data_IF_127215402715
#
_entry.id   IF_127215402715
#
_cell.length_a   1.000
_cell.length_b   1.000
_cell.length_c   1.000
_cell.angle_alpha   90.00
_cell.angle_beta   90.00
_cell.angle_gamma   90.00
#
_symmetry.space_group_name_H-M   'P 1'
#
loop_
_entity.id
_entity.type
_entity.pdbx_description
1 polymer ?
#
# COMPACT_ATOMS: atom_id res chain seq x y z
N UNK A 1 11.60 74.03 49.28
CA UNK A 1 10.69 72.64 49.01
C UNK A 1 10.79 71.63 47.48
N UNK A 2 11.32 70.92 47.30
CA UNK A 2 11.82 70.20 45.87
C UNK A 2 10.41 69.32 45.81
N UNK A 3 9.56 69.61 44.66
CA UNK A 3 8.84 68.66 44.35
C UNK A 3 9.18 67.40 43.69
N UNK A 4 9.28 66.52 43.83
CA UNK A 4 9.48 64.96 42.78
C UNK A 4 8.59 64.77 42.03
N UNK A 5 8.75 64.89 40.58
CA UNK A 5 7.31 64.24 39.77
C UNK A 5 7.89 62.94 39.55
N UNK A 6 6.97 61.46 40.01
CA UNK A 6 7.47 60.30 39.76
C UNK A 6 5.89 60.08 38.19
N UNK A 7 7.17 59.91 37.22
CA UNK A 7 5.99 59.32 36.09
C UNK A 7 6.20 58.04 35.77
N UNK A 8 4.70 57.41 35.89
CA UNK A 8 4.42 56.17 35.83
C UNK A 8 4.47 55.81 34.10
N UNK A 9 5.80 55.11 33.53
CA UNK A 9 5.56 54.62 32.36
C UNK A 9 4.67 53.66 31.99
N UNK A 10 3.56 53.32 31.04
CA UNK A 10 2.68 52.09 30.96
C UNK A 10 3.44 51.48 29.69
N UNK A 11 3.87 50.41 29.63
CA UNK A 11 3.81 49.84 28.57
C UNK A 11 3.32 48.91 28.05
N UNK A 12 2.85 49.30 26.93
CA UNK A 12 1.46 48.07 26.17
C UNK A 12 2.21 47.86 25.03
N UNK A 13 2.13 46.59 25.06
CA UNK A 13 3.28 45.58 24.25
C UNK A 13 2.07 45.14 22.82
N UNK A 14 2.05 45.17 22.05
CA UNK A 14 1.28 45.40 20.62
C UNK A 14 1.60 43.77 20.28
N UNK A 15 0.86 42.82 20.04
CA UNK A 15 1.51 41.40 19.42
C UNK A 15 0.85 41.33 17.98
N UNK A 16 1.53 41.89 16.83
CA UNK A 16 1.29 42.16 15.56
C UNK A 16 1.42 40.81 14.53
N UNK A 17 0.48 40.12 14.51
CA UNK A 17 0.35 38.73 13.70
C UNK A 17 0.28 39.33 12.25
N UNK A 18 1.55 39.43 11.90
CA UNK A 18 1.51 39.74 10.36
C UNK A 18 0.86 38.75 9.65
N UNK A 19 -0.06 38.16 9.21
CA UNK A 19 -0.58 37.36 8.13
C UNK A 19 0.05 37.99 6.26
N UNK A 20 0.87 37.29 5.94
CA UNK A 20 1.06 37.59 4.55
C UNK A 20 0.36 37.26 3.71
N UNK A 21 -0.71 37.47 3.61
CA UNK A 21 -1.50 37.99 2.14
C UNK A 21 -1.32 37.90 0.83
N UNK A 22 -0.87 37.07 -0.19
CA UNK A 22 -0.43 37.61 -1.38
C UNK A 22 -1.68 37.12 -2.29
N UNK A 23 -2.13 38.39 -2.35
CA UNK A 23 -3.32 38.78 -2.95
C UNK A 23 -2.79 39.20 -4.53
N UNK A 24 -2.34 37.97 -5.21
CA UNK A 24 -1.64 38.58 -6.63
C UNK A 24 -2.41 38.16 -7.72
N UNK A 25 -2.82 38.76 -8.40
CA UNK A 25 -3.99 38.40 -9.51
C UNK A 25 -3.01 38.24 -10.79
N UNK A 26 -1.71 38.04 -10.67
CA UNK A 26 -1.08 37.41 -11.74
C UNK A 26 -0.14 36.23 -11.64
N UNK A 27 0.42 35.74 -12.49
CA UNK A 27 0.80 34.19 -12.43
C UNK A 27 2.22 34.24 -11.31
N UNK A 28 3.45 35.02 -10.70
CA UNK A 28 4.44 35.27 -10.26
C UNK A 28 5.04 35.03 -8.78
N UNK A 29 4.17 34.12 -8.14
CA UNK A 29 3.77 33.93 -6.89
C UNK A 29 3.15 32.43 -6.27
N UNK A 30 3.37 32.16 -5.14
CA UNK A 30 2.97 31.28 -4.68
C UNK A 30 0.94 31.67 -4.07
N UNK A 31 0.41 31.21 -4.71
CA UNK A 31 -0.70 31.14 -4.60
C UNK A 31 -1.59 30.20 -3.79
N UNK A 32 -2.52 30.92 -3.19
CA UNK A 32 -3.43 30.28 -1.96
C UNK A 32 -4.64 30.63 -2.06
N UNK A 33 -5.23 29.90 -2.09
CA UNK A 33 -6.88 29.97 -2.45
C UNK A 33 -7.83 29.02 -1.33
N UNK A 34 -8.56 29.81 -0.77
CA UNK A 34 -9.30 28.62 -0.01
C UNK A 34 -8.25 27.64 0.57
N UNK A 35 -7.46 27.60 0.93
CA UNK A 35 -6.15 27.07 2.04
C UNK A 35 -6.54 27.27 3.36
N UNK A 36 -6.66 26.22 3.92
CA UNK A 36 -6.77 26.12 5.66
C UNK A 36 -6.05 25.43 6.48
N UNK A 37 -4.62 25.94 6.89
CA UNK A 37 -4.01 25.50 8.38
C UNK A 37 -4.06 25.39 9.39
N UNK A 38 -4.95 25.02 9.81
CA UNK A 38 -5.73 24.78 11.71
C UNK A 38 -5.36 23.65 12.78
N UNK A 39 -4.29 22.75 12.16
CA UNK A 39 -3.11 22.46 13.48
C UNK A 39 -2.36 23.07 13.35
N UNK A 40 -1.74 22.73 14.66
CA UNK A 40 -0.42 23.18 15.38
C UNK A 40 0.86 22.88 14.47
N UNK A 41 0.98 23.62 13.80
CA UNK A 41 2.50 23.82 12.87
C UNK A 41 2.31 23.37 11.48
N UNK A 42 1.18 23.51 11.16
CA UNK A 42 0.49 22.51 9.77
C UNK A 42 0.54 24.28 8.82
N UNK A 43 0.58 23.05 7.72
CA UNK A 43 0.93 24.06 6.41
C UNK A 43 -0.12 23.86 5.16
N UNK A 44 -0.77 24.65 4.81
CA UNK A 44 -1.84 24.53 3.46
C UNK A 44 -1.32 25.68 2.25
N UNK A 45 -0.86 24.96 1.31
CA UNK A 45 -0.61 25.44 0.01
C UNK A 45 -1.52 25.54 -1.38
N UNK A 46 -1.92 25.91 -2.20
CA UNK A 46 -2.35 25.44 -3.63
C UNK A 46 -4.13 25.91 -3.23
N UNK A 47 -4.87 25.59 -3.88
CA UNK A 47 -6.26 25.93 -4.00
C UNK A 47 -6.92 24.89 -3.55
N UNK A 48 -8.00 25.28 -2.00
CA UNK A 48 -9.30 24.51 -1.55
C UNK A 48 -8.38 23.58 -0.59
N UNK A 49 -6.99 23.59 -0.13
CA UNK A 49 -6.39 22.48 0.62
C UNK A 49 -6.35 22.67 1.73
N UNK A 50 -6.68 21.81 3.13
CA UNK A 50 -7.05 21.72 4.22
C UNK A 50 -5.58 20.69 4.94
N UNK A 51 -4.64 21.53 5.68
CA UNK A 51 -3.91 21.05 6.97
C UNK A 51 -4.63 20.88 8.19
N UNK A 52 -5.13 20.09 8.51
CA UNK A 52 -5.91 19.86 10.16
C UNK A 52 -5.39 19.34 11.55
N UNK A 53 -4.54 18.02 10.96
CA UNK A 53 -3.34 17.78 11.75
C UNK A 53 -2.27 18.28 12.20
N UNK A 54 -2.05 17.98 13.46
CA UNK A 54 -0.75 18.85 13.86
C UNK A 54 0.38 18.14 13.36
N UNK A 55 1.57 19.90 12.59
CA UNK A 55 2.89 19.06 11.60
C UNK A 55 2.32 18.98 10.24
N UNK A 56 0.83 18.81 10.10
CA UNK A 56 0.51 18.30 8.88
C UNK A 56 0.47 19.10 7.46
N UNK A 57 0.95 18.95 7.01
CA UNK A 57 1.27 19.60 5.00
C UNK A 57 0.22 19.16 4.06
N UNK A 58 -0.65 19.86 3.23
CA UNK A 58 -1.29 19.95 2.38
C UNK A 58 -1.09 20.60 0.97
N UNK A 59 -0.33 20.33 -0.06
CA UNK A 59 -0.09 21.20 -1.14
C UNK A 59 -1.16 20.25 -2.73
N UNK A 60 -1.57 21.49 -3.44
CA UNK A 60 -1.88 20.76 -4.69
C UNK A 60 -3.49 21.44 -5.22
N UNK A 61 -4.29 21.06 -5.37
CA UNK A 61 -5.91 21.42 -5.63
C UNK A 61 -6.89 20.43 -4.93
N UNK A 62 -7.57 20.46 -3.90
CA UNK A 62 -8.29 20.23 -3.11
C UNK A 62 -7.57 18.80 -2.43
N UNK A 63 -6.88 19.33 -1.55
CA UNK A 63 -6.36 17.70 -0.81
C UNK A 63 -6.28 18.54 0.62
N UNK A 64 -6.61 17.24 1.48
CA UNK A 64 -6.79 17.22 2.63
C UNK A 64 -5.47 16.55 3.43
N UNK A 65 -4.73 17.08 4.72
CA UNK A 65 -3.86 16.03 5.27
C UNK A 65 -4.40 16.51 6.76
N UNK A 66 -4.93 15.35 7.31
CA UNK A 66 -5.76 15.45 8.45
C UNK A 66 -5.43 14.65 10.09
N UNK A 67 -4.31 13.98 9.82
CA UNK A 67 -3.69 12.88 10.34
C UNK A 67 -2.45 13.66 11.04
N UNK A 68 -2.18 13.89 11.93
CA UNK A 68 -0.42 13.99 12.75
C UNK A 68 0.36 13.54 11.94
N UNK A 69 1.34 14.91 11.77
CA UNK A 69 2.77 14.69 10.94
C UNK A 69 2.44 14.28 9.29
N UNK A 70 1.02 14.17 8.94
CA UNK A 70 0.83 13.65 7.52
C UNK A 70 1.26 14.45 6.80
N UNK A 71 2.13 14.28 5.22
CA UNK A 71 2.23 15.37 3.94
C UNK A 71 1.30 14.87 2.95
N UNK A 72 0.13 15.50 2.68
CA UNK A 72 -0.45 15.14 1.42
C UNK A 72 -0.02 15.91 -0.27
N UNK A 73 -0.18 15.31 -0.88
CA UNK A 73 0.25 16.72 -2.25
C UNK A 73 -0.55 16.14 -3.42
N UNK A 74 -0.84 16.90 -4.88
CA UNK A 74 -1.87 15.95 -5.79
C UNK A 74 -2.79 16.76 -6.03
N UNK A 75 -3.77 16.13 -6.38
CA UNK A 75 -5.08 16.88 -6.25
C UNK A 75 -6.22 15.66 -5.95
N UNK A 76 -7.01 15.72 -4.86
CA UNK A 76 -8.23 14.84 -4.81
C UNK A 76 -8.01 13.83 -4.01
N UNK A 77 -6.99 13.69 -2.89
CA UNK A 77 -6.46 12.33 -2.46
C UNK A 77 -8.05 12.37 -1.57
N UNK A 78 -7.90 10.84 -1.56
CA UNK A 78 -9.05 9.80 -0.65
C UNK A 78 -7.91 9.50 0.68
N UNK A 79 -7.17 9.14 0.72
CA UNK A 79 -6.69 8.45 1.98
C UNK A 79 -6.18 10.44 2.97
N UNK A 80 -6.01 10.27 4.17
CA UNK A 80 -5.62 11.62 4.58
C UNK A 80 -6.70 13.08 4.99
N UNK A 81 -7.87 12.18 4.01
CA UNK A 81 -8.57 13.24 4.46
C UNK A 81 -9.69 13.10 5.34
N UNK A 82 -9.77 12.17 6.34
CA UNK A 82 -10.03 11.99 7.71
C UNK A 82 -9.04 12.09 8.61
N UNK A 83 -9.40 12.16 9.68
CA UNK A 83 -8.08 12.27 10.69
C UNK A 83 -8.49 10.31 11.29
N UNK A 84 -7.43 9.83 11.22
CA UNK A 84 -7.54 8.45 12.57
C UNK A 84 -6.94 9.09 13.71
N UNK A 85 -5.69 9.88 13.48
CA UNK A 85 -5.50 10.99 14.58
C UNK A 85 -5.16 12.45 14.16
N UNK A 86 -5.44 13.21 14.78
CA UNK A 86 -4.68 14.72 14.38
C UNK A 86 -3.94 15.33 15.28
N UNK A 87 -3.49 14.82 16.80
CA UNK A 87 -2.93 15.26 17.85
C UNK A 87 -1.55 14.52 18.27
N UNK A 88 -1.86 13.21 17.57
CA UNK A 88 -0.75 12.18 18.47
C UNK A 88 -0.07 11.23 17.47
N UNK A 89 0.37 11.09 17.22
CA UNK A 89 1.69 9.66 16.72
C UNK A 89 0.56 8.75 16.61
N UNK A 90 0.09 7.94 15.41
CA UNK A 90 -0.69 7.04 15.43
C UNK A 90 0.13 6.03 14.35
N UNK A 91 0.94 5.06 14.56
CA UNK A 91 1.22 3.79 13.22
C UNK A 91 -0.18 3.57 12.43
N UNK A 92 -1.22 3.87 12.74
CA UNK A 92 -2.59 3.69 11.35
C UNK A 92 -2.82 4.86 11.10
N UNK A 93 -2.35 6.63 10.96
CA UNK A 93 -2.32 7.42 10.38
C UNK A 93 -1.34 7.19 8.80
N UNK A 94 -2.04 8.30 8.07
CA UNK A 94 -1.33 8.44 6.87
C UNK A 94 -0.15 9.11 7.17
N UNK A 95 1.08 8.75 6.46
CA UNK A 95 2.34 9.80 6.26
C UNK A 95 2.84 10.18 5.29
N UNK A 96 2.35 9.71 4.12
CA UNK A 96 2.52 10.30 2.79
C UNK A 96 1.23 10.12 1.89
N UNK A 97 0.93 11.14 1.35
CA UNK A 97 0.01 10.40 0.14
C UNK A 97 0.01 11.18 -0.80
N UNK A 98 0.22 11.32 -2.36
CA UNK A 98 0.04 11.60 -3.54
C UNK A 98 -1.35 11.32 -4.27
N UNK A 99 -2.42 11.97 -4.22
CA UNK A 99 -3.93 12.81 -4.20
C UNK A 99 -3.75 12.67 -5.76
N UNK A 100 -4.75 11.54 -6.67
CA UNK A 100 -4.75 11.74 -8.31
C UNK A 100 -6.32 11.43 -9.23
N UNK A 101 -7.37 12.01 -7.65
CA UNK A 101 -8.57 11.88 -7.87
C UNK A 101 -9.00 12.79 -9.14
N UNK A 102 -10.37 12.46 -9.52
CA UNK A 102 -10.98 13.81 -10.45
C UNK A 102 -11.71 14.56 -9.36
N UNK A 103 -12.19 14.14 -8.45
CA UNK A 103 -13.34 15.20 -8.22
C UNK A 103 -13.32 14.30 -6.29
N UNK A 104 -14.53 14.98 -5.48
CA UNK A 104 -14.68 14.93 -4.24
C UNK A 104 -15.05 13.29 -3.92
N UNK A 105 -15.41 12.62 -3.09
CA UNK A 105 -16.06 11.57 -2.47
C UNK A 105 -15.57 10.28 -3.11
N UNK A 106 -16.60 9.71 -4.26
CA UNK A 106 -16.13 8.43 -4.87
C UNK A 106 -15.06 8.80 -6.09
N UNK A 107 -14.82 9.75 -6.65
CA UNK A 107 -13.57 10.13 -7.59
C UNK A 107 -12.74 10.52 -6.87
N UNK A 108 -12.56 10.55 -5.41
CA UNK A 108 -11.12 10.60 -4.83
C UNK A 108 -10.50 9.64 -5.36
N UNK A 109 -8.95 9.73 -5.11
CA UNK A 109 -8.46 8.24 -5.29
C UNK A 109 -6.75 8.74 -5.01
N UNK A 110 -6.44 7.99 -4.34
CA UNK A 110 -4.65 8.01 -4.42
C UNK A 110 -3.40 7.28 -5.57
N UNK A 111 -2.62 7.98 -5.71
CA UNK A 111 -1.60 7.50 -7.13
C UNK A 111 -0.62 6.48 -5.95
N UNK A 112 -0.17 7.19 -4.50
CA UNK A 112 0.27 6.89 -3.61
C UNK A 112 0.16 6.73 -2.19
N UNK A 113 0.27 6.04 -1.60
CA UNK A 113 0.21 6.20 -0.05
C UNK A 113 1.43 5.38 0.66
N UNK A 114 1.64 6.32 1.40
CA UNK A 114 2.56 5.54 3.04
C UNK A 114 1.44 5.82 4.13
N UNK A 115 1.94 4.63 4.82
CA UNK A 115 1.44 4.97 6.39
C UNK A 115 2.78 4.85 7.42
N UNK A 116 2.17 5.52 8.41
CA UNK A 116 3.68 5.61 9.19
C UNK A 116 3.61 4.08 10.30
N UNK A 117 2.99 3.14 10.32
CA UNK A 117 3.43 1.84 10.08
C UNK A 117 4.53 0.81 8.67
N UNK A 118 5.01 2.17 7.65
CA UNK A 118 5.59 1.63 6.83
C UNK A 118 5.29 0.80 5.68
N UNK A 119 3.75 0.81 5.88
CA UNK A 119 2.52 0.08 4.40
C UNK A 119 2.92 0.90 3.41
N UNK A 120 2.69 0.47 2.46
CA UNK A 120 2.80 1.39 1.35
C UNK A 120 2.08 0.99 -0.26
N UNK A 121 1.08 1.73 -0.35
CA UNK A 121 -0.07 1.35 -1.43
C UNK A 121 0.16 2.39 -2.78
N UNK A 122 0.76 1.13 -4.17
CA UNK A 122 0.28 2.34 -5.37
C UNK A 122 -1.12 1.77 -5.73
N UNK A 123 -1.56 3.39 -6.18
CA UNK A 123 -2.99 2.99 -6.60
C UNK A 123 -3.40 2.04 -8.24
N UNK A 124 -1.99 2.14 -9.00
CA UNK A 124 -1.53 1.46 -10.47
C UNK A 124 -0.94 0.59 -10.36
N UNK A 125 -0.76 0.82 -12.21
CA UNK A 125 0.39 -0.45 -12.37
C UNK A 125 1.78 0.60 -11.87
N UNK A 126 2.64 -1.03 -10.94
CA UNK A 126 3.99 -0.49 -10.93
C UNK A 126 4.99 -1.22 -11.57
N UNK A 127 5.69 -0.41 -12.28
CA UNK A 127 6.64 -0.86 -13.42
C UNK A 127 8.12 -0.33 -12.68
N UNK A 128 8.92 -1.49 -12.51
CA UNK A 128 10.40 -2.03 -11.91
C UNK A 128 11.16 -2.11 -13.15
N UNK A 129 12.25 -1.23 -13.14
CA UNK A 129 13.38 -1.39 -14.06
C UNK A 129 14.36 -2.29 -14.20
N UNK A 130 14.35 -2.53 -12.74
CA UNK A 130 15.00 -3.16 -12.03
C UNK A 130 14.85 -4.60 -11.21
N UNK A 131 15.52 -4.85 -10.21
CA UNK A 131 14.83 -6.18 -9.11
C UNK A 131 13.77 -5.95 -8.18
N UNK A 132 12.94 -6.70 -7.65
CA UNK A 132 12.11 -6.45 -6.63
C UNK A 132 12.74 -7.22 -5.36
N UNK A 133 13.98 -7.38 -4.34
CA UNK A 133 14.43 -7.84 -3.49
C UNK A 133 13.50 -8.69 -2.03
N UNK A 134 13.23 -9.12 -1.80
CA UNK A 134 12.15 -9.43 -0.33
C UNK A 134 13.54 -10.15 0.17
N UNK A 135 13.89 -9.46 1.46
CA UNK A 135 14.47 -9.71 2.53
C UNK A 135 13.64 -11.34 2.93
N UNK A 136 14.47 -12.37 2.82
CA UNK A 136 14.21 -14.07 3.23
C UNK A 136 15.36 -14.28 4.33
N UNK A 137 16.15 -13.56 5.40
CA UNK A 137 17.08 -14.24 6.28
C UNK A 137 16.78 -15.13 7.35
N UNK A 138 17.26 -16.15 7.80
CA UNK A 138 17.11 -16.47 8.20
C UNK A 138 16.53 -16.16 9.95
N UNK A 139 17.35 -15.04 9.93
CA UNK A 139 17.31 -14.39 11.64
C UNK A 139 15.95 -13.51 10.84
N UNK A 140 15.29 -13.46 10.30
CA UNK A 140 13.82 -12.76 10.22
C UNK A 140 12.75 -13.80 10.68
N UNK A 141 13.02 -15.17 10.72
CA UNK A 141 12.24 -15.67 10.50
C UNK A 141 12.21 -16.83 12.10
N UNK A 142 11.39 -17.48 12.17
CA UNK A 142 11.25 -18.24 13.63
C UNK A 142 10.45 -19.49 12.60
N UNK A 143 10.62 -20.46 13.62
CA UNK A 143 9.02 -21.34 13.25
C UNK A 143 9.10 -22.58 12.05
N UNK A 144 10.68 -22.39 11.58
CA UNK A 144 10.76 -22.64 10.21
C UNK A 144 10.10 -24.20 10.34
N UNK A 145 9.44 -24.63 9.54
CA UNK A 145 9.23 -25.85 9.05
C UNK A 145 9.04 -26.24 7.10
N UNK A 146 9.16 -27.34 7.12
CA UNK A 146 8.62 -28.11 5.62
C UNK A 146 7.20 -27.86 5.36
N UNK A 147 7.07 -27.50 4.24
CA UNK A 147 5.41 -27.21 3.54
C UNK A 147 4.80 -28.48 3.64
N UNK A 148 5.96 -29.88 3.78
CA UNK A 148 5.00 -31.08 3.28
C UNK A 148 4.38 -31.07 2.00
N UNK A 149 3.40 -32.16 1.77
CA UNK A 149 3.02 -31.88 0.21
C UNK A 149 1.63 -31.00 0.15
N UNK A 150 2.62 -30.66 -1.22
CA UNK A 150 1.55 -29.41 -1.51
C UNK A 150 0.87 -29.57 -3.21
N UNK A 151 1.53 -30.99 -3.79
CA UNK A 151 0.81 -30.71 -4.83
C UNK A 151 -1.16 -31.38 -4.58
N UNK A 152 -1.21 -31.65 -3.81
CA UNK A 152 -2.57 -32.12 -3.69
C UNK A 152 -3.12 -30.91 -3.48
N UNK A 153 -3.20 -30.10 -2.40
CA UNK A 153 -3.41 -28.41 -2.68
C UNK A 153 -3.41 -27.78 -3.54
N UNK A 154 -2.44 -27.57 -4.73
CA UNK A 154 -2.11 -26.77 -5.89
C UNK A 154 -2.93 -27.60 -7.10
N UNK A 155 -3.59 -28.79 -7.28
CA UNK A 155 -4.27 -29.63 -7.72
C UNK A 155 -5.48 -28.91 -8.09
N UNK A 156 -6.06 -28.48 -6.53
CA UNK A 156 -7.65 -27.99 -6.15
C UNK A 156 -7.58 -25.98 -7.24
N UNK A 157 -6.76 -25.65 -7.54
CA UNK A 157 -6.47 -24.31 -8.03
C UNK A 157 -6.45 -24.66 -9.16
N UNK A 158 -7.71 -23.37 -10.07
CA UNK A 158 -7.79 -23.39 -11.14
C UNK A 158 -7.12 -22.35 -11.90
N UNK A 159 -6.18 -22.15 -13.24
CA UNK A 159 -5.89 -21.21 -13.54
C UNK A 159 -6.94 -20.63 -14.38
N UNK A 160 -7.35 -19.29 -14.34
CA UNK A 160 -8.50 -18.46 -14.76
C UNK A 160 -7.73 -17.13 -15.97
N UNK A 161 -8.81 -17.53 -17.20
CA UNK A 161 -8.63 -15.81 -17.90
C UNK A 161 -9.79 -15.35 -17.82
N UNK A 162 -9.98 -13.80 -17.59
CA UNK A 162 -10.61 -13.30 -17.21
C UNK A 162 -10.99 -11.78 -17.91
N UNK A 163 -12.09 -10.75 -17.54
CA UNK A 163 -11.86 -9.78 -17.51
C UNK A 163 -11.95 -8.71 -16.85
N UNK A 164 -11.05 -7.44 -16.26
CA UNK A 164 -11.42 -7.10 -15.54
C UNK A 164 -12.55 -5.95 -15.84
N UNK A 165 -13.35 -5.98 -14.72
CA UNK A 165 -14.43 -5.22 -14.55
C UNK A 165 -14.35 -3.30 -15.16
N UNK A 166 -13.40 -3.12 -14.78
CA UNK A 166 -12.95 -1.81 -15.22
C UNK A 166 -11.90 -1.74 -15.86
N UNK A 167 -12.16 -1.05 -16.78
CA UNK A 167 -11.29 -1.39 -18.27
C UNK A 167 -10.90 -1.83 -19.13
N UNK A 168 -12.23 -3.01 -18.90
CA UNK A 168 -12.21 -4.05 -20.06
C UNK A 168 -11.02 -5.34 -20.85
N UNK A 169 -9.95 -4.72 -20.10
CA UNK A 169 -8.63 -5.86 -20.29
C UNK A 169 -8.72 -7.49 -19.99
N UNK A 170 -8.66 -8.27 -20.95
CA UNK A 170 -8.28 -10.03 -20.48
C UNK A 170 -6.64 -9.75 -19.75
N UNK A 171 -7.09 -10.76 -18.91
CA UNK A 171 -6.06 -10.61 -17.76
C UNK A 171 -5.81 -12.26 -17.55
N UNK A 172 -4.66 -13.55 -16.97
CA UNK A 172 -4.98 -14.32 -16.63
C UNK A 172 -4.14 -14.78 -15.57
N UNK A 173 -4.86 -15.16 -14.26
CA UNK A 173 -4.46 -15.36 -13.09
C UNK A 173 -5.34 -16.24 -12.40
N UNK A 174 -5.20 -16.26 -10.99
CA UNK A 174 -6.11 -16.85 -9.99
C UNK A 174 -7.33 -16.82 -9.50
N UNK A 175 -7.96 -16.71 -9.06
CA UNK A 175 -9.47 -16.29 -7.89
C UNK A 175 -8.71 -16.48 -6.51
N UNK A 176 -8.64 -15.18 -6.07
CA UNK A 176 -8.09 -15.16 -4.06
C UNK A 176 -8.59 -16.28 -3.53
N UNK A 177 -10.51 -16.13 -3.71
CA UNK A 177 -11.21 -17.19 -3.36
C UNK A 177 -10.96 -18.84 -3.11
N UNK A 178 -10.62 -19.21 -4.13
CA UNK A 178 -10.11 -20.33 -4.65
C UNK A 178 -8.43 -20.89 -3.37
N UNK A 179 -7.79 -19.62 -3.88
CA UNK A 179 -6.43 -19.75 -3.44
C UNK A 179 -6.50 -19.73 -1.93
N UNK A 180 -7.29 -18.47 -1.02
CA UNK A 180 -7.88 -18.73 0.22
C UNK A 180 -8.37 -19.75 0.79
N UNK A 181 -8.88 -21.28 0.11
CA UNK A 181 -9.54 -22.86 0.67
C UNK A 181 -8.56 -23.16 1.16
N UNK A 182 -6.94 -23.08 0.45
CA UNK A 182 -6.10 -24.00 0.62
C UNK A 182 -5.09 -23.76 0.98
N UNK A 183 -4.86 -22.28 0.86
CA UNK A 183 -3.23 -21.47 1.14
C UNK A 183 -4.00 -20.39 1.60
N UNK A 184 -4.69 -20.20 2.52
CA UNK A 184 -5.47 -18.97 3.69
C UNK A 184 -4.08 -17.85 3.29
N UNK A 185 -2.83 -18.07 4.06
CA UNK A 185 -1.95 -17.71 4.67
C UNK A 185 -1.25 -16.82 3.27
N UNK A 186 -1.34 -16.80 2.41
CA UNK A 186 -1.41 -16.13 0.70
C UNK A 186 -2.50 -15.18 0.01
N UNK A 187 -3.08 -15.19 1.18
CA UNK A 187 -4.66 -14.06 0.83
C UNK A 187 -4.33 -12.76 1.89
N UNK A 188 -4.50 -11.78 1.75
CA UNK A 188 -5.09 -10.97 2.41
C UNK A 188 -6.25 -9.81 1.91
N UNK A 189 -6.56 -9.41 3.01
CA UNK A 189 -7.77 -8.84 2.99
C UNK A 189 -7.78 -7.33 3.45
N UNK A 190 -8.44 -6.51 2.38
CA UNK A 190 -8.32 -4.84 2.52
C UNK A 190 -9.26 -4.52 3.59
N UNK A 191 -9.10 -2.72 3.47
CA UNK A 191 -10.41 -2.52 4.58
C UNK A 191 -11.97 -2.42 3.74
N UNK A 192 -11.80 -3.30 2.36
CA UNK A 192 -13.30 -2.71 1.60
C UNK A 192 -13.71 -4.45 1.37
N UNK A 193 -13.35 -5.41 2.26
CA UNK A 193 -13.19 -6.72 2.16
C UNK A 193 -12.54 -7.34 0.84
N UNK A 194 -11.88 -6.61 -0.17
CA UNK A 194 -11.17 -6.80 -1.00
C UNK A 194 -10.33 -8.11 -0.68
N UNK A 195 -10.10 -9.62 -1.80
CA UNK A 195 -9.16 -9.76 -1.42
C UNK A 195 -7.90 -9.63 -2.48
N UNK A 196 -6.41 -10.02 -1.70
CA UNK A 196 -5.74 -10.02 -2.96
C UNK A 196 -4.43 -10.80 -2.24
N UNK A 197 -4.02 -11.80 -3.17
CA UNK A 197 -3.28 -12.88 -3.34
C UNK A 197 -1.46 -12.38 -3.58
N UNK A 198 -1.02 -12.58 -2.35
CA UNK A 198 0.40 -13.03 -2.43
C UNK A 198 1.51 -14.05 -3.45
N UNK A 199 1.20 -13.50 -4.95
CA UNK A 199 1.89 -14.27 -6.12
C UNK A 199 3.56 -14.55 -5.41
N UNK A 200 4.01 -14.26 -4.63
CA UNK A 200 5.86 -14.62 -4.75
C UNK A 200 5.34 -15.74 -3.65
N UNK A 201 4.42 -15.69 -2.44
CA UNK A 201 4.48 -16.44 -1.82
C UNK A 201 3.86 -17.88 -2.46
N UNK A 202 3.57 -18.33 -3.97
CA UNK A 202 3.32 -19.13 -4.62
C UNK A 202 4.63 -20.36 -5.25
N UNK A 203 5.78 -19.46 -4.93
CA UNK A 203 6.84 -19.91 -5.68
C UNK A 203 7.07 -21.14 -4.76
N UNK A 204 7.34 -20.97 -3.04
CA UNK A 204 7.88 -22.12 -2.17
C UNK A 204 6.98 -23.63 -2.66
N UNK A 205 5.76 -23.15 -2.59
CA UNK A 205 4.35 -23.99 -2.62
C UNK A 205 4.75 -25.03 -4.25
N UNK A 206 4.81 -24.34 -5.25
CA UNK A 206 5.34 -24.71 -6.45
C UNK A 206 6.78 -25.58 -6.42
N UNK A 207 7.60 -25.17 -5.70
CA UNK A 207 9.11 -25.72 -5.74
C UNK A 207 8.50 -27.24 -4.97
N UNK A 208 8.09 -27.18 -3.73
CA UNK A 208 7.35 -28.46 -3.27
C UNK A 208 6.84 -29.43 -4.56
N UNK A 209 5.74 -28.44 -5.09
CA UNK A 209 4.85 -29.14 -5.92
C UNK A 209 5.62 -30.47 -7.06
N UNK A 210 7.06 -29.45 -7.63
CA UNK A 210 7.78 -29.81 -8.47
C UNK A 210 8.70 -31.14 -7.78
N UNK A 211 9.08 -30.96 -6.46
CA UNK A 211 10.05 -32.30 -6.08
C UNK A 211 9.10 -33.87 -5.71
N UNK A 212 7.66 -32.88 -5.38
CA UNK A 212 6.93 -34.37 -5.26
C UNK A 212 6.17 -35.23 -6.22
N UNK A 213 6.22 -33.98 -7.60
CA UNK A 213 6.05 -34.65 -8.99
C UNK A 213 7.31 -35.34 -9.70
N UNK A 214 8.62 -34.98 -9.56
CA UNK A 214 9.95 -35.80 -9.54
C UNK A 214 9.78 -36.92 -8.94
N UNK A 215 9.71 -37.59 -7.52
CA UNK A 215 9.16 -38.19 -6.86
C UNK A 215 8.46 -39.31 -7.97
N UNK A 216 7.20 -39.07 -8.03
CA UNK A 216 6.23 -39.87 -8.87
C UNK A 216 6.79 -40.17 -10.46
N UNK A 217 7.41 -39.43 -10.87
CA UNK A 217 8.10 -39.78 -12.60
C UNK A 217 9.40 -40.81 -12.39
N UNK A 218 9.98 -40.78 -10.91
CA UNK A 218 11.20 -41.79 -10.78
C UNK A 218 10.24 -43.01 -10.36
N UNK A 219 9.42 -43.08 -9.82
CA UNK A 219 8.81 -44.42 -9.07
C UNK A 219 8.23 -44.70 -10.31
N UNK A 220 7.27 -44.02 -11.59
CA UNK A 220 6.55 -45.08 -12.98
C UNK A 220 7.92 -45.19 -13.26
N UNK A 221 8.96 -44.56 -13.38
CA UNK A 221 10.27 -44.99 -14.37
C UNK A 221 10.29 -46.51 -14.02
N UNK A 222 10.49 -46.59 -12.77
CA UNK A 222 10.80 -48.39 -12.11
C UNK A 222 10.25 -49.15 -12.30
N UNK A 223 8.30 -49.07 -12.42
CA UNK A 223 7.52 -49.52 -12.70
C UNK A 223 7.76 -50.04 -13.94
N UNK A 224 7.57 -49.33 -14.87
CA UNK A 224 7.79 -49.07 -16.61
C UNK A 224 8.96 -50.37 -16.66
N UNK A 225 10.01 -50.08 -15.81
CA UNK A 225 11.39 -50.84 -16.27
C UNK A 225 11.30 -52.43 -15.76
N UNK A 226 10.03 -52.58 -14.69
CA UNK A 226 9.69 -53.43 -14.12
C UNK A 226 8.86 -54.20 -14.82
N UNK A 227 7.85 -53.65 -15.37
CA UNK A 227 7.07 -54.62 -16.66
C UNK A 227 7.58 -54.57 -17.81
N UNK A 228 8.55 -54.06 -18.66
CA UNK A 228 9.54 -54.36 -19.37
C UNK A 228 10.13 -55.30 -19.29
N UNK A 229 10.71 -55.50 -18.24
CA UNK A 229 11.44 -56.93 -18.03
C UNK A 229 10.67 -58.46 -18.15
N UNK A 230 9.31 -58.09 -17.12
CA UNK A 230 8.59 -59.03 -17.36
C UNK A 230 7.67 -59.37 -18.71
N UNK A 231 7.37 -58.30 -19.25
CA UNK A 231 6.51 -58.92 -20.90
C UNK A 231 8.16 -59.07 -21.49
N UNK A 232 9.41 -59.22 -21.71
CA UNK A 232 10.47 -59.82 -21.85
C UNK A 232 10.01 -61.37 -21.93
N UNK A 233 9.79 -61.75 -20.66
CA UNK A 233 10.18 -63.07 -19.99
C UNK A 233 8.83 -63.83 -20.29
N UNK A 234 7.33 -63.13 -20.92
CA UNK A 234 6.48 -63.49 -21.25
C UNK A 234 6.17 -63.96 -22.69
N UNK A 235 6.85 -63.10 -23.44
CA UNK A 235 7.36 -63.00 -24.88
C UNK A 235 8.40 -64.54 -25.10
N UNK A 236 9.45 -64.69 -24.26
CA UNK A 236 10.07 -65.59 -24.63
C UNK A 236 9.56 -67.13 -24.04
N UNK A 237 8.66 -67.27 -23.64
CA UNK A 237 7.96 -68.72 -22.97
C UNK A 237 6.98 -69.12 -23.99
N UNK A 238 6.66 -68.19 -25.00
CA UNK A 238 5.86 -68.70 -26.28
C UNK A 238 7.14 -69.25 -27.24
#
# INVERSE_FOLDING_TARGET
>A
MKKIFTIIALSIGFIVNAQFWFQGSVTDAIQTANAKASGINSAAMGEVTTASGEYSTAMGHYTKASDYSSLVIGQYNSSGSSATSATAFNRANTAFVIGNGTGTGEDASDAFKVMFNGNTTVGNDLTVSGDVVVSSDARLKANIVSLGATLAKLLLIDGKSYTMKKGGKQKIGVLAQDIQKVFPELVSTDDRDMLAVNYQGLVPVLINALKEQDVKMKEQQSDIAELKVMVKQLMSDK
#
